data_IF_336252092613
#
_entry.id   IF_336252092613
#
_cell.length_a   1.000
_cell.length_b   1.000
_cell.length_c   1.000
_cell.angle_alpha   90.00
_cell.angle_beta   90.00
_cell.angle_gamma   90.00
#
_symmetry.space_group_name_H-M   'P 1'
#
loop_
_entity.id
_entity.type
_entity.pdbx_description
1 polymer ?
#
# COMPACT_ATOMS: atom_id res chain seq x y z
N UNK A 1 -15.74 13.21 -19.48
CA UNK A 1 -16.46 12.01 -18.02
C UNK A 1 -17.51 13.06 -17.40
N UNK A 2 -18.16 12.30 -17.03
CA UNK A 2 -19.45 12.62 -16.04
C UNK A 2 -18.80 12.10 -14.60
N UNK A 3 -17.97 12.38 -14.35
CA UNK A 3 -17.69 12.28 -12.63
C UNK A 3 -17.72 13.27 -11.92
N UNK A 4 -17.08 12.70 -10.77
CA UNK A 4 -16.62 13.95 -9.64
C UNK A 4 -14.46 13.28 -9.54
N UNK A 5 -13.87 14.40 -9.31
CA UNK A 5 -12.44 14.16 -8.34
C UNK A 5 -12.63 14.90 -6.90
N UNK A 6 -12.29 13.34 -6.38
CA UNK A 6 -12.01 14.33 -4.91
C UNK A 6 -10.52 14.08 -4.85
N UNK A 7 -10.24 15.19 -3.85
CA UNK A 7 -8.62 15.38 -3.65
C UNK A 7 -8.30 16.15 -2.67
N UNK A 8 -7.10 15.94 -1.88
CA UNK A 8 -7.10 16.88 -1.27
C UNK A 8 -5.70 17.48 -1.50
N UNK A 9 -5.18 18.35 -0.66
CA UNK A 9 -3.61 18.75 -0.32
C UNK A 9 -2.73 17.94 1.10
N UNK A 10 -1.57 17.57 1.02
CA UNK A 10 -1.17 17.59 2.23
C UNK A 10 -0.72 18.57 2.95
N UNK A 11 -0.88 18.67 4.36
CA UNK A 11 -0.63 19.52 5.04
C UNK A 11 -2.12 20.74 4.79
N UNK A 12 -2.74 20.39 3.98
CA UNK A 12 -4.34 21.53 4.05
C UNK A 12 -4.90 21.03 4.91
N UNK A 13 -6.38 21.59 4.89
CA UNK A 13 -6.82 21.51 6.30
C UNK A 13 -8.74 20.86 5.64
N UNK A 14 -8.38 21.10 4.36
CA UNK A 14 -9.61 21.09 3.13
C UNK A 14 -9.41 19.81 2.69
N UNK A 15 -10.82 19.27 1.83
CA UNK A 15 -10.56 18.35 1.13
C UNK A 15 -11.84 18.32 0.02
N UNK A 16 -11.71 18.90 -1.33
CA UNK A 16 -12.20 19.15 -2.52
C UNK A 16 -13.40 18.02 -3.03
N UNK A 17 -14.64 18.26 -3.75
CA UNK A 17 -15.06 17.50 -4.45
C UNK A 17 -14.97 18.08 -5.61
N UNK A 18 -14.76 18.07 -7.05
CA UNK A 18 -14.41 18.51 -8.19
C UNK A 18 -15.41 17.79 -9.41
N UNK A 19 -16.33 18.66 -10.12
CA UNK A 19 -17.13 18.43 -10.98
C UNK A 19 -16.15 18.31 -12.48
N UNK A 20 -16.47 17.65 -13.35
CA UNK A 20 -16.14 17.13 -14.79
C UNK A 20 -15.76 19.01 -15.55
N UNK A 21 -16.26 20.23 -15.05
CA UNK A 21 -15.76 21.59 -15.58
C UNK A 21 -15.26 22.20 -14.70
N UNK A 22 -14.37 21.54 -13.66
CA UNK A 22 -13.91 21.82 -12.55
C UNK A 22 -14.14 22.92 -11.83
N UNK A 23 -15.54 22.90 -11.09
CA UNK A 23 -16.02 23.32 -10.47
C UNK A 23 -16.23 22.91 -9.13
N UNK A 24 -16.09 23.46 -8.20
CA UNK A 24 -15.67 22.78 -6.58
C UNK A 24 -17.33 22.64 -6.28
N UNK A 25 -18.01 21.17 -6.58
CA UNK A 25 -19.37 20.83 -6.29
C UNK A 25 -19.28 20.70 -4.63
N UNK A 26 -18.21 20.38 -3.90
CA UNK A 26 -18.23 20.64 -2.47
C UNK A 26 -17.06 20.43 -1.85
N UNK A 27 -16.60 20.48 -0.03
CA UNK A 27 -15.86 21.37 0.81
C UNK A 27 -15.83 20.66 2.03
N UNK A 28 -15.17 20.03 2.41
CA UNK A 28 -14.78 19.63 3.88
C UNK A 28 -13.69 20.35 4.40
N UNK A 29 -13.87 21.79 4.83
CA UNK A 29 -13.02 21.98 6.04
C UNK A 29 -13.21 21.56 7.32
N UNK A 30 -12.31 21.35 7.88
CA UNK A 30 -11.43 20.29 8.89
C UNK A 30 -10.57 21.34 9.90
N UNK A 31 -10.36 20.43 11.23
CA UNK A 31 -9.77 20.89 12.16
C UNK A 31 -7.86 20.37 12.35
N UNK A 32 -7.50 19.28 11.26
CA UNK A 32 -6.55 19.04 11.10
C UNK A 32 -6.00 18.69 9.77
N UNK A 33 -5.32 18.75 9.67
CA UNK A 33 -4.61 18.48 7.92
C UNK A 33 -4.30 17.12 7.68
N UNK A 34 -4.71 17.09 5.98
CA UNK A 34 -4.97 15.95 5.46
C UNK A 34 -3.77 15.42 5.48
N UNK A 35 -3.53 13.92 5.34
CA UNK A 35 -2.56 13.37 5.13
C UNK A 35 -2.84 13.19 3.26
N UNK A 36 -2.40 11.83 2.76
CA UNK A 36 -2.63 11.70 1.61
C UNK A 36 -3.96 10.89 0.38
N UNK A 37 -4.49 10.39 1.69
CA UNK A 37 -5.78 9.56 1.28
C UNK A 37 -6.91 10.07 1.70
N UNK A 38 -7.69 9.48 0.63
CA UNK A 38 -9.11 10.33 0.66
C UNK A 38 -10.43 9.66 0.16
N UNK A 39 -11.46 8.80 0.75
CA UNK A 39 -12.00 8.06 0.11
C UNK A 39 -13.37 8.59 0.24
N UNK A 40 -14.12 8.45 -0.74
CA UNK A 40 -15.85 8.81 -0.95
C UNK A 40 -17.33 7.48 -0.54
N UNK A 41 -17.73 7.35 0.58
CA UNK A 41 -18.72 6.21 0.23
C UNK A 41 -19.87 6.77 -0.41
N UNK A 42 -20.10 5.67 -0.60
CA UNK A 42 -21.46 5.73 -1.59
C UNK A 42 -22.43 6.53 -0.59
N UNK A 43 -22.85 6.78 0.43
CA UNK A 43 -23.89 7.76 1.16
C UNK A 43 -23.47 9.22 1.33
N UNK A 44 -22.22 9.59 0.62
CA UNK A 44 -21.92 10.84 0.60
C UNK A 44 -20.60 11.38 1.66
N UNK A 45 -20.28 10.51 2.61
CA UNK A 45 -19.87 10.73 3.29
C UNK A 45 -18.29 10.35 2.91
N UNK A 46 -17.09 11.43 3.80
CA UNK A 46 -15.85 11.67 3.40
C UNK A 46 -14.80 10.47 4.32
N UNK A 47 -14.01 9.44 4.14
CA UNK A 47 -13.12 9.06 4.83
C UNK A 47 -11.44 9.17 4.42
N UNK A 48 -11.14 9.87 5.35
CA UNK A 48 -9.55 10.50 5.19
C UNK A 48 -8.45 10.03 6.38
N UNK A 49 -7.47 9.70 5.94
CA UNK A 49 -6.21 9.52 7.28
C UNK A 49 -5.84 10.99 7.03
N UNK A 50 -5.24 11.45 8.58
CA UNK A 50 -5.12 13.12 8.74
C UNK A 50 -3.91 13.06 10.35
N UNK A 51 -3.45 14.06 10.18
CA UNK A 51 -2.74 14.06 11.10
C UNK A 51 -3.02 14.01 12.45
N UNK A 52 -2.60 13.49 13.25
CA UNK A 52 -2.70 13.53 14.95
C UNK A 52 -1.80 14.19 15.65
N UNK A 53 -2.54 15.20 16.03
CA UNK A 53 -1.35 15.85 16.73
C UNK A 53 -0.48 15.39 18.33
N UNK A 54 0.92 15.40 18.24
CA UNK A 54 1.88 14.83 19.61
C UNK A 54 2.01 13.33 18.58
N UNK A 55 2.26 13.08 17.58
CA UNK A 55 2.94 11.99 17.18
C UNK A 55 4.33 11.70 17.57
N UNK A 56 4.73 10.41 18.05
CA UNK A 56 5.87 10.32 18.49
C UNK A 56 6.75 9.63 17.16
N UNK A 57 6.38 9.33 16.59
CA UNK A 57 6.81 8.59 15.47
C UNK A 57 6.68 9.26 14.17
N UNK A 58 7.63 10.22 13.33
CA UNK A 58 7.86 10.75 12.67
C UNK A 58 8.31 10.60 11.24
N UNK A 59 7.92 9.78 10.03
CA UNK A 59 8.15 9.12 8.81
C UNK A 59 7.19 10.06 7.65
N UNK A 60 7.85 9.59 6.65
CA UNK A 60 7.18 10.00 5.04
C UNK A 60 5.35 9.74 5.29
N UNK A 61 4.66 10.91 4.96
CA UNK A 61 3.00 10.26 5.10
C UNK A 61 2.37 9.99 6.58
N UNK A 62 3.37 10.44 7.58
CA UNK A 62 2.69 10.03 8.70
C UNK A 62 1.30 10.73 8.56
N UNK A 63 0.39 9.97 9.55
CA UNK A 63 -1.32 10.14 9.66
C UNK A 63 -1.25 10.22 11.05
N UNK A 64 -1.70 9.09 11.55
CA UNK A 64 -1.62 8.90 12.88
C UNK A 64 -3.74 9.22 13.56
N UNK A 65 -4.04 9.24 12.47
CA UNK A 65 -5.88 9.21 12.87
C UNK A 65 -6.50 9.34 11.51
N UNK A 66 -8.01 7.92 11.38
CA UNK A 66 -8.71 8.27 10.62
C UNK A 66 -10.28 8.66 10.97
N UNK A 67 -10.69 9.42 10.06
CA UNK A 67 -12.05 10.12 10.62
C UNK A 67 -13.41 9.82 9.48
N UNK A 68 -14.51 9.66 9.52
CA UNK A 68 -15.22 9.62 8.90
C UNK A 68 -16.37 10.90 9.27
N UNK A 69 -16.83 11.54 7.82
CA UNK A 69 -17.18 12.62 7.97
C UNK A 69 -17.97 12.90 6.98
N UNK A 70 -19.48 13.31 7.92
CA UNK A 70 -20.50 13.28 7.28
C UNK A 70 -20.59 14.84 5.82
N UNK A 71 -21.16 14.76 4.90
CA UNK A 71 -21.38 16.08 4.17
C UNK A 71 -21.12 17.47 4.52
N UNK A 72 -22.20 17.44 5.79
CA UNK A 72 -22.14 18.90 6.86
C UNK A 72 -20.79 18.95 7.38
N UNK A 73 -19.63 18.16 7.15
CA UNK A 73 -18.76 18.27 8.30
C UNK A 73 -18.53 17.74 9.69
N UNK A 74 -19.91 17.17 10.17
CA UNK A 74 -19.88 16.35 10.99
C UNK A 74 -18.90 14.95 10.92
N UNK A 75 -17.83 15.16 12.16
CA UNK A 75 -17.30 13.42 12.77
C UNK A 75 -18.23 12.61 12.74
N UNK A 76 -18.35 11.69 12.02
CA UNK A 76 -19.33 10.61 12.21
C UNK A 76 -18.63 9.49 13.80
N UNK A 77 -17.14 9.37 13.08
CA UNK A 77 -16.42 8.17 14.13
C UNK A 77 -14.74 9.18 13.71
N UNK A 78 -14.04 8.42 14.74
CA UNK A 78 -12.71 8.95 14.44
C UNK A 78 -12.02 7.88 15.60
N UNK A 79 -10.73 7.44 15.10
CA UNK A 79 -9.68 6.36 15.36
C UNK A 79 -8.39 6.87 15.37
N UNK A 80 -7.65 7.14 16.79
CA UNK A 80 -6.65 7.45 16.64
C UNK A 80 -5.29 5.96 16.86
N UNK A 81 -4.43 6.43 15.50
CA UNK A 81 -3.62 4.87 15.51
C UNK A 81 -2.33 5.59 15.96
N UNK A 82 -2.21 5.72 16.77
CA UNK A 82 -0.05 7.07 16.89
C UNK A 82 -0.49 6.80 18.66
N UNK A 83 1.01 6.01 19.15
CA UNK A 83 1.88 6.17 20.10
C UNK A 83 3.17 5.64 19.86
N UNK A 84 3.87 5.35 20.98
CA UNK A 84 5.24 5.01 20.53
C UNK A 84 5.79 3.92 19.68
N UNK A 85 4.86 3.22 19.51
CA UNK A 85 4.82 1.80 19.02
C UNK A 85 4.36 1.55 17.98
N UNK A 86 3.18 2.51 17.43
CA UNK A 86 2.31 2.08 16.81
C UNK A 86 2.18 3.53 15.17
N UNK A 87 2.00 3.83 14.57
CA UNK A 87 1.70 5.50 13.58
C UNK A 87 0.80 4.64 12.44
N UNK A 88 -0.10 4.82 12.06
CA UNK A 88 -0.59 5.07 10.90
C UNK A 88 -0.30 6.23 9.41
N UNK A 89 -0.19 5.48 7.83
CA UNK A 89 1.13 6.22 7.92
C UNK A 89 0.46 5.86 6.27
N UNK A 90 0.91 6.91 4.92
CA UNK A 90 0.20 6.43 3.73
C UNK A 90 -1.06 6.46 3.14
N UNK A 91 -1.72 5.80 3.69
CA UNK A 91 -2.88 5.24 2.85
C UNK A 91 -3.81 4.56 3.67
N UNK A 92 -5.09 4.23 3.11
CA UNK A 92 -6.06 3.65 3.30
C UNK A 92 -7.11 3.05 2.22
N UNK A 93 -7.70 1.87 2.39
CA UNK A 93 -9.08 1.59 1.61
C UNK A 93 -10.07 1.12 2.53
N UNK A 94 -10.94 1.14 1.64
CA UNK A 94 -12.48 0.80 2.09
C UNK A 94 -13.00 -0.82 2.08
N UNK A 95 -13.35 -1.31 2.58
CA UNK A 95 -13.74 -2.66 2.95
C UNK A 95 -15.42 -2.69 3.49
N UNK A 96 -16.62 -2.92 2.55
CA UNK A 96 -17.61 -2.63 3.07
C UNK A 96 -17.56 -0.96 3.70
N UNK A 97 -18.46 -1.34 4.83
CA UNK A 97 -18.16 -0.33 6.12
C UNK A 97 -16.94 -0.14 6.64
N UNK A 98 -16.15 -0.76 6.58
CA UNK A 98 -15.01 -0.98 7.55
C UNK A 98 -13.91 0.13 6.70
N UNK A 99 -12.52 0.27 7.33
CA UNK A 99 -11.20 0.68 6.77
C UNK A 99 -10.17 0.11 7.17
N UNK A 100 -9.24 -0.19 5.92
CA UNK A 100 -8.11 -0.67 6.02
C UNK A 100 -6.92 0.36 6.44
N UNK A 101 -5.96 0.26 7.21
CA UNK A 101 -5.26 1.05 7.20
C UNK A 101 -3.80 0.60 6.81
N UNK A 102 -2.94 1.85 6.71
CA UNK A 102 -1.72 0.90 6.76
C UNK A 102 -0.67 1.84 7.72
N UNK A 103 -0.03 0.97 8.37
CA UNK A 103 0.99 1.32 9.97
C UNK A 103 2.37 0.71 10.09
N UNK A 104 2.69 1.78 10.71
CA UNK A 104 4.19 1.09 10.89
C UNK A 104 4.08 0.45 12.35
N UNK A 105 4.98 -0.44 13.10
CA UNK A 105 4.81 -0.78 14.48
C UNK A 105 6.50 -0.96 14.54
N UNK A 106 6.87 -0.42 15.94
CA UNK A 106 8.51 -0.25 16.45
C UNK A 106 8.86 -1.32 16.21
N UNK A 107 9.82 -2.13 15.87
CA UNK A 107 11.08 -3.42 16.53
C UNK A 107 12.12 -2.75 16.58
N UNK A 108 12.35 -3.12 17.97
CA UNK A 108 13.75 -2.19 18.81
C UNK A 108 15.12 -3.23 17.62
N UNK A 109 16.02 -2.19 17.80
CA UNK A 109 17.55 -2.87 17.64
C UNK A 109 17.74 -4.46 17.86
N UNK A 110 17.07 -4.81 19.27
CA UNK A 110 17.54 -5.67 19.87
C UNK A 110 16.27 -7.37 18.78
N UNK A 111 15.39 -6.65 18.67
CA UNK A 111 14.39 -7.55 18.10
C UNK A 111 14.85 -7.86 16.95
N UNK A 112 15.61 -6.32 15.87
CA UNK A 112 15.35 -6.56 14.81
C UNK A 112 16.86 -7.43 14.35
N UNK A 113 17.56 -7.12 15.43
CA UNK A 113 19.40 -8.28 14.79
C UNK A 113 18.91 -9.73 15.71
N UNK A 114 17.86 -9.94 16.59
CA UNK A 114 17.56 -11.50 16.86
C UNK A 114 16.74 -11.96 15.53
N UNK A 115 15.88 -11.07 14.63
CA UNK A 115 15.03 -11.60 13.74
C UNK A 115 16.22 -11.95 12.32
N UNK A 116 17.28 -11.84 12.73
CA UNK A 116 18.42 -12.07 11.53
C UNK A 116 18.70 -10.82 10.54
N UNK A 117 18.20 -9.53 10.92
CA UNK A 117 18.79 -8.24 9.95
C UNK A 117 20.03 -8.09 10.43
N UNK A 118 20.98 -7.91 9.36
CA UNK A 118 22.15 -7.42 9.81
C UNK A 118 22.53 -5.91 10.01
N UNK A 119 21.65 -5.28 11.13
CA UNK A 119 21.87 -4.34 11.68
C UNK A 119 21.83 -4.02 13.26
N UNK A 120 22.12 -3.10 14.09
CA UNK A 120 22.11 -2.05 15.15
C UNK A 120 20.54 -0.76 15.13
N UNK A 121 19.85 -1.07 14.28
CA UNK A 121 19.08 -0.12 14.24
C UNK A 121 17.51 -0.31 14.46
N UNK A 122 17.02 0.36 15.36
CA UNK A 122 15.58 0.20 14.89
C UNK A 122 14.61 0.08 13.80
N UNK A 123 13.92 -0.61 13.42
CA UNK A 123 13.12 -0.54 12.09
C UNK A 123 11.24 -0.05 12.61
N UNK A 124 10.83 -0.01 11.50
CA UNK A 124 9.47 -0.10 11.61
C UNK A 124 8.52 -0.72 10.21
N UNK A 125 8.60 -2.05 10.58
CA UNK A 125 8.07 -2.31 9.65
C UNK A 125 6.65 -2.28 9.57
N UNK A 126 5.59 -2.38 8.68
CA UNK A 126 4.57 -1.89 7.91
C UNK A 126 3.71 -3.29 8.70
N UNK A 127 2.33 -3.00 9.14
CA UNK A 127 0.86 -3.66 9.08
C UNK A 127 0.11 -3.03 8.81
N UNK A 128 -1.17 -3.36 8.38
CA UNK A 128 -2.36 -3.22 8.28
C UNK A 128 -3.30 -3.34 9.47
N UNK A 129 -3.91 -3.14 9.58
CA UNK A 129 -5.32 -2.96 10.50
C UNK A 129 -6.83 -2.69 9.27
N UNK A 130 -7.41 -3.06 10.21
CA UNK A 130 -8.64 -3.07 9.61
C UNK A 130 -9.68 -2.51 10.89
N UNK A 131 -10.32 -1.26 10.55
CA UNK A 131 -11.51 -1.15 11.71
C UNK A 131 -12.96 -1.34 11.45
N UNK A 132 -13.54 -1.42 12.34
CA UNK A 132 -15.19 -1.56 12.13
C UNK A 132 -15.87 -0.47 13.10
N UNK A 133 -16.42 0.55 11.88
CA UNK A 133 -17.23 1.27 13.34
C UNK A 133 -17.61 0.70 14.38
N UNK A 134 -18.07 1.50 15.49
CA UNK A 134 -18.20 0.42 16.59
C UNK A 134 -19.64 1.19 16.97
N UNK A 135 -20.23 2.77 16.33
CA UNK A 135 -21.19 2.99 16.38
C UNK A 135 -21.91 4.05 17.24
N UNK A 136 -20.82 4.49 18.06
CA UNK A 136 -20.28 5.29 19.10
C UNK A 136 -19.09 6.48 19.11
N UNK A 137 -19.14 6.75 17.61
CA UNK A 137 -18.12 7.56 17.36
C UNK A 137 -16.84 7.06 17.89
N UNK A 138 -16.59 6.18 17.56
CA UNK A 138 -15.37 5.14 17.58
C UNK A 138 -15.16 4.09 16.46
N UNK A 139 -14.23 2.88 16.50
CA UNK A 139 -13.96 2.06 15.53
C UNK A 139 -13.33 0.71 16.23
N UNK A 140 -13.60 -0.06 16.52
CA UNK A 140 -12.60 -1.58 16.73
C UNK A 140 -11.61 -1.87 15.67
N UNK A 141 -10.56 -2.54 16.13
CA UNK A 141 -9.87 -3.37 15.11
C UNK A 141 -10.73 -4.83 14.70
N UNK A 142 -10.72 -5.39 14.20
CA UNK A 142 -11.03 -6.37 13.70
C UNK A 142 -10.73 -7.66 12.51
N UNK A 143 -9.78 -6.74 12.60
CA UNK A 143 -8.55 -7.80 11.45
C UNK A 143 -7.13 -7.15 11.64
N UNK A 144 -5.82 -7.71 11.80
CA UNK A 144 -4.34 -7.43 11.70
C UNK A 144 -3.86 -8.66 10.94
N UNK A 145 -2.47 -7.57 9.87
CA UNK A 145 -1.57 -8.29 9.45
C UNK A 145 -0.07 -7.90 9.43
N UNK A 146 0.82 -8.41 9.64
CA UNK A 146 1.85 -7.89 9.87
C UNK A 146 3.19 -8.45 9.07
N UNK A 147 3.64 -7.40 8.56
CA UNK A 147 5.14 -7.85 7.59
C UNK A 147 5.91 -8.95 8.11
N UNK A 148 6.49 -8.65 9.92
CA UNK A 148 6.86 -9.35 10.82
C UNK A 148 6.69 -10.52 10.88
N UNK A 149 5.38 -10.98 10.52
CA UNK A 149 5.08 -12.55 10.90
C UNK A 149 5.57 -13.69 9.79
N UNK A 150 6.00 -13.23 8.56
CA UNK A 150 6.34 -13.46 7.16
C UNK A 150 7.67 -13.32 6.61
N UNK A 151 8.84 -13.33 8.04
CA UNK A 151 10.32 -13.07 7.64
C UNK A 151 10.63 -14.40 7.18
N UNK A 152 11.62 -14.20 6.20
CA UNK A 152 12.99 -15.49 6.62
C UNK A 152 14.36 -14.85 6.09
N UNK A 153 15.27 -14.91 6.50
CA UNK A 153 17.01 -15.00 6.14
C UNK A 153 17.64 -16.25 5.90
N UNK A 154 18.98 -16.02 5.65
CA UNK A 154 19.69 -17.04 5.24
C UNK A 154 20.80 -16.50 5.82
N UNK A 155 21.24 -15.78 6.45
CA UNK A 155 22.09 -15.31 6.79
C UNK A 155 23.07 -16.04 8.10
N UNK A 156 22.03 -16.43 9.00
CA UNK A 156 22.48 -17.03 10.43
C UNK A 156 21.40 -18.04 11.02
N UNK A 157 22.13 -19.54 10.75
CA UNK A 157 21.76 -20.77 10.64
C UNK A 157 20.63 -20.81 11.99
N UNK A 158 21.49 -19.82 12.99
CA UNK A 158 20.86 -20.07 14.56
C UNK A 158 19.89 -18.71 15.10
N UNK A 159 19.20 -18.35 14.21
CA UNK A 159 17.91 -17.33 14.19
C UNK A 159 16.97 -17.69 13.91
N UNK A 160 15.89 -17.34 14.27
CA UNK A 160 14.53 -17.97 13.51
C UNK A 160 14.39 -17.24 12.04
N UNK A 161 13.13 -17.87 11.48
CA UNK A 161 13.09 -17.42 10.31
C UNK A 161 14.66 -18.00 8.93
N UNK A 162 15.38 -18.75 9.82
CA UNK A 162 16.35 -19.58 8.89
C UNK A 162 15.76 -20.07 8.32
N UNK A 163 16.22 -19.93 6.51
CA UNK A 163 15.69 -20.87 5.10
C UNK A 163 17.07 -21.18 4.74
N UNK A 164 17.49 -22.40 4.07
CA UNK A 164 18.44 -22.54 3.38
C UNK A 164 19.19 -21.19 2.18
N UNK A 165 17.91 -21.08 1.47
CA UNK A 165 17.95 -20.60 0.24
C UNK A 165 16.77 -19.85 0.07
N UNK A 166 16.87 -18.52 -0.04
CA UNK A 166 15.61 -17.46 -0.26
C UNK A 166 14.89 -17.98 -1.22
N UNK A 167 15.25 -18.59 -2.20
CA UNK A 167 14.92 -18.32 -3.80
C UNK A 167 13.75 -19.58 -3.97
N UNK A 168 14.10 -20.43 -2.69
CA UNK A 168 12.75 -21.86 -2.31
C UNK A 168 11.64 -20.89 -1.63
N UNK A 169 11.75 -19.62 -1.13
CA UNK A 169 10.57 -19.16 -0.35
C UNK A 169 10.20 -17.72 -0.86
N UNK A 170 9.24 -17.84 -1.83
CA UNK A 170 8.98 -16.30 -2.93
C UNK A 170 7.88 -15.95 -1.96
N UNK A 171 7.08 -16.85 -0.75
CA UNK A 171 5.69 -16.37 -0.24
C UNK A 171 6.55 -15.81 0.97
N UNK A 172 8.03 -15.37 1.39
CA UNK A 172 7.89 -15.18 2.17
C UNK A 172 9.15 -13.77 2.37
N UNK A 173 9.27 -12.92 2.95
CA UNK A 173 10.26 -11.49 3.03
C UNK A 173 11.19 -11.90 3.67
N UNK A 174 12.64 -11.28 2.54
CA UNK A 174 13.90 -11.33 3.52
C UNK A 174 13.68 -10.76 4.24
N UNK A 175 13.93 -9.93 5.64
CA UNK A 175 14.35 -9.22 6.09
C UNK A 175 15.39 -8.57 5.82
N UNK A 176 16.58 -9.09 4.85
CA UNK A 176 17.55 -8.71 4.99
C UNK A 176 17.64 -7.77 2.70
N UNK A 177 16.58 -7.90 2.25
CA UNK A 177 16.59 -7.61 1.19
C UNK A 177 16.86 -5.88 1.23
N UNK A 178 16.35 -5.20 2.29
CA UNK A 178 16.46 -3.60 2.04
C UNK A 178 17.42 -3.43 2.76
N UNK A 179 19.27 -2.84 2.80
CA UNK A 179 20.00 -2.87 3.47
C UNK A 179 20.56 -2.02 3.75
N UNK A 180 20.11 -1.12 2.52
CA UNK A 180 20.76 0.44 3.05
C UNK A 180 19.73 1.88 2.53
N UNK A 181 18.89 1.50 3.17
CA UNK A 181 17.95 2.68 2.91
C UNK A 181 18.16 4.05 4.52
N UNK A 182 19.31 4.36 4.12
CA UNK A 182 19.46 5.86 5.20
C UNK A 182 18.29 6.39 4.56
N UNK A 183 17.69 7.01 5.97
CA UNK A 183 16.14 7.63 5.57
C UNK A 183 16.40 8.63 4.75
N UNK A 184 16.59 8.57 3.34
CA UNK A 184 16.79 9.86 2.72
C UNK A 184 15.79 9.94 1.11
N UNK A 185 14.67 9.85 1.96
CA UNK A 185 13.24 10.03 1.20
C UNK A 185 12.58 11.77 2.22
N UNK A 186 11.92 12.69 1.58
CA UNK A 186 11.55 14.27 2.15
C UNK A 186 10.80 13.14 3.15
N UNK A 187 11.14 13.95 4.37
CA UNK A 187 10.10 13.00 5.80
C UNK A 187 10.93 11.99 6.77
N UNK A 188 12.29 11.06 6.06
CA UNK A 188 12.89 10.02 6.63
C UNK A 188 13.33 9.99 7.97
N UNK A 189 12.64 9.63 8.82
CA UNK A 189 12.73 9.13 10.18
C UNK A 189 13.31 7.97 9.84
N UNK A 190 14.39 7.62 10.69
CA UNK A 190 15.49 6.36 10.41
C UNK A 190 14.76 5.30 10.88
N UNK A 191 13.52 4.60 11.16
CA UNK A 191 13.13 3.69 11.18
C UNK A 191 12.28 2.36 9.88
N UNK A 192 11.80 3.91 9.21
CA UNK A 192 10.96 3.28 7.62
C UNK A 192 11.69 2.59 6.95
N UNK A 193 11.52 0.98 6.96
CA UNK A 193 11.97 -0.07 6.53
C UNK A 193 11.64 -0.52 4.75
N UNK A 194 10.37 -0.44 5.10
CA UNK A 194 9.66 -1.33 3.75
C UNK A 194 9.22 -0.19 3.02
N UNK A 195 8.52 1.05 3.62
CA UNK A 195 7.84 1.94 3.00
C UNK A 195 6.56 1.69 2.11
N UNK A 196 5.56 1.30 2.34
CA UNK A 196 4.32 0.62 1.56
C UNK A 196 3.54 2.22 1.74
N UNK A 197 3.32 2.55 0.35
CA UNK A 197 2.70 3.67 0.43
C UNK A 197 0.90 3.54 -1.24
N UNK A 198 0.78 2.77 -1.00
CA UNK A 198 -0.49 2.07 -1.61
C UNK A 198 -1.31 0.72 -1.38
N UNK A 199 -2.21 1.46 -0.52
CA UNK A 199 -2.61 -0.39 -0.31
C UNK A 199 -4.20 -0.31 -1.17
N UNK A 200 -4.90 -1.56 -1.33
CA UNK A 200 -6.07 -1.77 -1.90
C UNK A 200 -6.94 -3.13 -2.28
N UNK A 201 -7.95 -3.14 -2.12
CA UNK A 201 -9.02 -3.91 -1.41
C UNK A 201 -9.97 -4.95 -2.65
N UNK A 202 -9.69 -6.00 -3.13
CA UNK A 202 -10.26 -6.96 -3.80
C UNK A 202 -11.53 -7.60 -3.50
N UNK A 203 -12.78 -6.92 -3.53
CA UNK A 203 -13.98 -8.03 -2.61
C UNK A 203 -14.00 -9.39 -3.40
N UNK A 204 -13.98 -9.61 -4.59
CA UNK A 204 -14.30 -10.27 -5.21
C UNK A 204 -13.40 -11.79 -5.00
N UNK A 205 -12.34 -11.48 -4.66
CA UNK A 205 -10.93 -12.43 -4.40
C UNK A 205 -10.80 -12.45 -2.90
N UNK A 206 -11.42 -11.66 -1.81
CA UNK A 206 -11.20 -11.29 -0.67
C UNK A 206 -9.21 -11.28 -0.42
N UNK A 207 -8.64 -10.03 -1.10
CA UNK A 207 -7.06 -10.09 -1.32
C UNK A 207 -6.77 -8.52 -0.78
N UNK A 208 -5.85 -8.33 -0.40
CA UNK A 208 -5.24 -6.95 -0.02
C UNK A 208 -3.84 -7.46 -0.81
N UNK A 209 -4.17 -6.05 -2.04
CA UNK A 209 -2.51 -5.64 -2.68
C UNK A 209 -1.72 -4.45 -2.19
N UNK A 210 -0.86 -4.36 -2.39
CA UNK A 210 0.44 -3.26 -1.45
C UNK A 210 1.23 -2.84 -2.29
N UNK A 211 1.98 -2.18 -2.48
CA UNK A 211 3.32 -1.24 -3.26
C UNK A 211 4.34 -0.66 -1.83
N UNK A 212 5.45 -1.54 -2.28
CA UNK A 212 6.47 -0.82 -1.49
C UNK A 212 7.52 -0.05 -2.40
N UNK A 213 7.49 1.09 -1.81
CA UNK A 213 8.92 1.93 -2.63
C UNK A 213 10.02 1.71 -2.48
N UNK A 214 10.63 1.01 -1.48
CA UNK A 214 11.78 0.69 -0.89
C UNK A 214 12.41 -1.22 -1.86
N UNK A 215 11.35 -1.91 -1.57
CA UNK A 215 11.48 -3.08 -2.25
C UNK A 215 11.49 -2.36 -3.66
N UNK A 216 10.99 -1.59 -4.49
CA UNK A 216 10.65 -1.89 -6.19
C UNK A 216 9.37 -2.76 -6.64
N UNK A 217 8.91 -3.23 -5.54
CA UNK A 217 7.26 -4.72 -5.44
C UNK A 217 6.41 -4.29 -5.04
N UNK A 218 5.08 -5.54 -6.00
CA UNK A 218 3.52 -5.13 -5.57
C UNK A 218 3.58 -6.35 -4.93
N UNK A 219 2.78 -6.32 -3.71
CA UNK A 219 2.60 -7.39 -3.30
C UNK A 219 0.97 -8.20 -2.96
N UNK A 220 0.62 -8.86 -2.94
CA UNK A 220 -0.86 -9.67 -2.42
C UNK A 220 -0.81 -10.45 -1.66
N UNK A 221 -1.51 -10.09 -0.41
CA UNK A 221 -1.81 -11.22 0.23
C UNK A 221 -3.39 -11.53 0.89
N UNK A 222 -3.43 -13.05 1.50
CA UNK A 222 -4.81 -13.12 1.43
C UNK A 222 -5.73 -12.66 2.96
N UNK A 223 -6.56 -11.92 2.29
CA UNK A 223 -7.64 -11.38 4.02
C UNK A 223 -8.82 -12.19 4.10
N UNK A 224 -8.89 -13.21 3.18
CA UNK A 224 -9.73 -14.33 3.86
C UNK A 224 -9.83 -14.67 5.11
N UNK A 225 -8.52 -14.42 5.64
CA UNK A 225 -8.00 -15.24 6.75
C UNK A 225 -8.59 -14.31 8.13
N UNK A 226 -8.75 -14.91 9.21
CA UNK A 226 -9.15 -14.51 10.69
C UNK A 226 -7.54 -13.76 10.73
N UNK A 227 -7.19 -12.85 12.00
CA UNK A 227 -6.44 -12.08 12.58
C UNK A 227 -4.75 -13.06 13.12
N UNK A 228 -6.00 -14.27 13.43
CA UNK A 228 -4.97 -15.42 14.03
C UNK A 228 -4.33 -16.51 13.11
N UNK A 229 -5.04 -16.39 11.61
CA UNK A 229 -4.58 -16.91 10.71
C UNK A 229 -3.18 -16.59 9.78
N UNK A 230 -3.94 -14.68 9.94
CA UNK A 230 -3.23 -14.07 9.12
C UNK A 230 -1.56 -14.14 9.88
N UNK A 231 -0.98 -14.53 10.93
CA UNK A 231 0.01 -14.36 11.45
C UNK A 231 0.75 -15.69 11.49
N UNK A 232 0.04 -16.98 11.08
CA UNK A 232 0.60 -18.11 10.16
C UNK A 232 1.11 -18.44 8.89
N UNK A 233 1.49 -19.31 8.37
CA UNK A 233 1.94 -19.83 6.97
C UNK A 233 0.80 -20.56 6.70
N UNK A 234 -0.51 -21.18 7.29
CA UNK A 234 -1.55 -21.41 6.79
C UNK A 234 -3.31 -20.69 7.27
N UNK A 235 -3.95 -21.29 6.73
CA UNK A 235 -5.19 -20.87 6.68
C UNK A 235 -5.81 -19.56 5.64
N UNK A 236 -7.51 -19.24 5.75
CA UNK A 236 -7.83 -18.27 5.27
C UNK A 236 -7.98 -19.55 3.17
N UNK A 237 -8.54 -18.72 2.05
CA UNK A 237 -8.83 -19.20 0.91
C UNK A 237 -7.75 -19.67 0.08
N UNK A 238 -6.87 -19.32 0.28
CA UNK A 238 -5.37 -19.71 -0.43
C UNK A 238 -4.37 -21.02 0.60
N UNK A 239 -5.04 -20.85 1.94
CA UNK A 239 -4.29 -21.99 2.70
C UNK A 239 -3.15 -21.67 2.88
N UNK A 240 -2.72 -20.45 2.66
CA UNK A 240 -1.07 -19.89 3.00
C UNK A 240 -1.06 -18.68 4.24
N UNK A 241 -2.48 -18.72 4.99
CA UNK A 241 -2.39 -17.76 6.11
C UNK A 241 -2.12 -16.03 5.76
N UNK A 242 -1.22 -15.54 6.27
CA UNK A 242 -0.81 -14.58 5.72
C UNK A 242 0.37 -14.02 4.99
N UNK A 243 0.92 -15.64 4.59
CA UNK A 243 2.05 -15.01 3.23
C UNK A 243 1.71 -14.47 2.33
N UNK A 244 2.60 -14.27 1.57
CA UNK A 244 2.56 -13.52 0.53
C UNK A 244 2.11 -14.17 -0.82
N UNK A 245 0.89 -14.13 -1.66
CA UNK A 245 0.46 -14.67 -2.63
C UNK A 245 1.17 -14.38 -3.78
N UNK A 246 1.16 -13.52 -4.26
CA UNK A 246 1.81 -12.92 -5.18
C UNK A 246 3.07 -11.85 -4.61
N UNK A 247 3.99 -11.78 -6.15
CA UNK A 247 4.89 -10.45 -5.74
C UNK A 247 5.07 -10.28 -7.38
N UNK A 248 5.46 -8.94 -7.55
CA UNK A 248 6.15 -8.60 -8.82
C UNK A 248 6.36 -6.96 -8.91
N UNK A 249 7.92 -7.06 -9.70
CA UNK A 249 8.61 -6.28 -9.91
C UNK A 249 10.37 -6.32 -9.42
N UNK A 250 10.91 -6.38 -8.33
CA UNK A 250 12.54 -6.64 -8.06
C UNK A 250 12.50 -8.52 -8.05
N UNK A 251 12.81 -9.14 -8.44
CA UNK A 251 12.82 -10.62 -8.16
C UNK A 251 13.93 -10.68 -7.62
N UNK A 252 15.32 -9.95 -7.29
CA UNK A 252 16.65 -10.48 -6.33
C UNK A 252 16.75 -9.98 -4.69
N UNK A 253 14.95 -9.68 -4.23
CA UNK A 253 14.38 -9.21 -3.00
C UNK A 253 14.36 -11.17 -2.81
N UNK A 254 13.69 -11.71 -3.31
CA UNK A 254 13.37 -13.02 -2.96
C UNK A 254 14.77 -14.23 -3.87
N UNK A 255 15.88 -14.01 -4.23
CA UNK A 255 16.82 -14.55 -4.69
C UNK A 255 16.92 -15.16 -5.79
N UNK A 256 15.74 -14.60 -7.00
CA UNK A 256 15.38 -14.81 -8.26
C UNK A 256 16.63 -13.70 -9.17
N UNK A 257 16.86 -14.03 -10.29
CA UNK A 257 17.25 -13.30 -11.18
C UNK A 257 16.86 -13.75 -12.51
N UNK A 258 15.84 -13.00 -12.90
CA UNK A 258 15.33 -12.67 -14.25
C UNK A 258 15.29 -11.43 -15.22
N UNK A 259 14.81 -11.29 -15.80
CA UNK A 259 14.77 -10.09 -16.99
C UNK A 259 13.82 -9.82 -16.75
N UNK A 260 12.95 -9.64 -15.07
CA UNK A 260 11.50 -9.01 -14.86
C UNK A 260 11.90 -7.57 -14.84
N UNK A 261 10.52 -6.80 -15.43
CA UNK A 261 10.67 -5.46 -15.05
C UNK A 261 10.98 -4.81 -13.89
N UNK A 262 11.62 -3.97 -13.05
CA UNK A 262 11.46 -3.65 -12.03
C UNK A 262 10.89 -2.05 -12.19
N UNK A 263 9.70 -1.96 -11.22
CA UNK A 263 9.58 -0.81 -10.92
C UNK A 263 10.01 0.61 -10.70
N UNK A 264 10.39 1.75 -10.65
CA UNK A 264 11.63 2.48 -10.39
C UNK A 264 10.33 3.50 -9.14
N UNK A 265 10.87 3.37 -8.04
CA UNK A 265 9.69 4.33 -6.69
C UNK A 265 8.40 3.96 -6.85
N UNK A 266 8.05 2.80 -6.95
CA UNK A 266 6.48 2.22 -7.14
C UNK A 266 5.55 2.71 -5.99
N UNK A 267 4.19 3.58 -6.56
CA UNK A 267 2.93 3.83 -5.83
C UNK A 267 1.84 3.28 -5.85
N UNK A 268 0.97 3.07 -5.43
CA UNK A 268 -0.40 3.01 -5.40
C UNK A 268 -0.96 1.90 -6.52
N UNK A 269 -0.57 1.13 -5.74
CA UNK A 269 -0.98 -0.35 -6.09
C UNK A 269 -2.12 -0.85 -6.62
N UNK A 270 -3.33 -0.80 -6.74
CA UNK A 270 -4.65 -1.29 -7.02
C UNK A 270 -5.20 -1.87 -8.05
N UNK A 271 -5.99 -2.75 -7.79
CA UNK A 271 -7.10 -3.17 -8.91
C UNK A 271 -7.57 -2.46 -9.97
N UNK A 272 -7.87 -2.94 -11.09
CA UNK A 272 -8.73 -2.23 -11.89
C UNK A 272 -10.08 -2.94 -11.78
N UNK A 273 -10.94 -2.60 -11.39
CA UNK A 273 -12.19 -2.95 -11.65
C UNK A 273 -12.96 -4.12 -12.26
N UNK A 274 -13.34 -5.12 -12.08
CA UNK A 274 -13.70 -6.05 -13.40
C UNK A 274 -15.09 -6.01 -13.65
N UNK A 275 -15.60 -4.71 -14.64
CA UNK A 275 -16.63 -4.33 -14.82
C UNK A 275 -16.74 -4.30 -16.08
N UNK A 276 -15.41 -4.78 -16.79
CA UNK A 276 -15.68 -4.56 -18.66
C UNK A 276 -14.90 -2.97 -19.19
N UNK A 277 -14.25 -2.37 -18.40
CA UNK A 277 -13.42 -1.66 -18.67
C UNK A 277 -11.99 -1.79 -19.08
N UNK A 278 -11.04 -0.87 -19.95
CA UNK A 278 -9.94 -1.38 -20.40
C UNK A 278 -9.26 -2.06 -19.64
N UNK A 279 -8.55 -3.35 -19.60
CA UNK A 279 -7.40 -4.00 -18.44
C UNK A 279 -8.61 -4.32 -17.40
N UNK A 280 -9.84 -4.49 -17.16
CA UNK A 280 -10.83 -4.82 -15.94
C UNK A 280 -9.64 -5.89 -15.73
N UNK A 281 -9.63 -6.57 -14.19
CA UNK A 281 -8.87 -7.00 -13.41
C UNK A 281 -7.54 -6.94 -13.00
N UNK A 282 -6.90 -6.33 -14.15
CA UNK A 282 -5.38 -6.35 -13.66
C UNK A 282 -5.29 -5.66 -12.89
N UNK A 283 -3.60 -5.40 -12.13
CA UNK A 283 -3.38 -4.72 -10.99
C UNK A 283 -2.57 -3.60 -11.94
N UNK A 284 -2.83 -1.73 -11.17
CA UNK A 284 -2.66 -0.91 -12.01
C UNK A 284 -1.34 -0.01 -10.64
N UNK A 285 -0.34 -0.02 -11.19
CA UNK A 285 0.20 0.50 -10.58
C UNK A 285 1.10 2.10 -10.89
N UNK A 286 1.42 3.06 -10.13
CA UNK A 286 1.87 4.06 -10.22
C UNK A 286 3.62 4.27 -10.05
N UNK A 287 4.15 3.91 -11.61
CA UNK A 287 5.76 3.63 -11.76
C UNK A 287 6.44 5.10 -11.93
N UNK A 288 6.90 5.58 -10.86
CA UNK A 288 8.01 7.20 -10.98
C UNK A 288 8.53 7.67 -11.64
N UNK A 289 9.43 6.22 -12.25
CA UNK A 289 10.25 6.74 -13.02
C UNK A 289 10.25 5.57 -14.08
N UNK A 290 9.56 5.08 -14.38
CA UNK A 290 9.14 4.45 -15.69
C UNK A 290 9.56 3.98 -16.94
N UNK A 291 10.10 4.85 -17.33
CA UNK A 291 11.09 5.23 -18.90
C UNK A 291 12.32 5.83 -18.25
N UNK A 292 13.44 5.78 -19.22
CA UNK A 292 14.95 6.88 -19.19
C UNK A 292 14.01 8.19 -19.33
N UNK A 293 14.95 9.14 -18.77
CA UNK A 293 14.62 10.51 -17.83
C UNK A 293 13.43 10.66 -16.94
N UNK A 294 13.55 10.01 -16.20
CA UNK A 294 12.85 10.49 -14.86
C UNK A 294 11.34 10.50 -15.36
N UNK A 295 10.26 9.67 -16.31
CA UNK A 295 9.05 10.28 -16.77
C UNK A 295 8.12 8.81 -15.99
N UNK A 296 7.19 9.78 -15.35
CA UNK A 296 6.37 8.54 -14.88
C UNK A 296 5.05 7.63 -15.87
N UNK A 297 5.04 6.76 -15.45
CA UNK A 297 3.87 5.94 -16.06
C UNK A 297 3.32 5.14 -15.25
N UNK A 298 2.02 4.94 -16.11
CA UNK A 298 0.62 4.09 -15.51
C UNK A 298 0.81 2.55 -16.02
N UNK A 299 1.44 1.50 -15.08
CA UNK A 299 1.66 0.14 -15.69
C UNK A 299 0.45 -0.76 -15.54
N UNK A 300 0.13 -1.24 -16.36
CA UNK A 300 -1.14 -2.39 -16.19
C UNK A 300 0.07 -3.91 -16.27
N UNK A 301 -1.19 -4.76 -14.75
CA UNK A 301 0.17 -6.23 -15.09
C UNK A 301 -1.37 -7.35 -14.93
N UNK A 302 -1.04 -8.02 -15.75
CA UNK A 302 -1.92 -8.88 -15.68
C UNK A 302 -1.67 -10.60 -14.47
N UNK A 303 -2.05 -10.46 -13.81
CA UNK A 303 -1.72 -11.66 -13.00
C UNK A 303 -2.08 -12.85 -13.36
N UNK A 304 -1.14 -13.69 -13.11
CA UNK A 304 -1.48 -15.06 -13.37
C UNK A 304 -2.10 -15.80 -12.60
N UNK A 305 -3.76 -15.37 -11.98
CA UNK A 305 -4.51 -15.59 -11.24
C UNK A 305 -4.96 -16.94 -12.12
N UNK A 306 -5.12 -18.28 -11.11
CA UNK A 306 -5.72 -19.35 -11.25
C UNK A 306 -7.16 -19.42 -10.16
N UNK A 307 -8.67 -19.29 -10.82
CA UNK A 307 -9.01 -19.66 -10.07
C UNK A 307 -9.76 -20.99 -9.85
N UNK A 308 -9.08 -21.57 -10.43
CA UNK A 308 -9.37 -22.73 -10.01
C UNK A 308 -8.74 -24.14 -9.09
N UNK A 309 -7.49 -23.22 -8.90
CA UNK A 309 -6.82 -23.28 -7.53
C UNK A 309 -6.49 -22.51 -6.36
N UNK A 310 -7.03 -21.14 -6.57
CA UNK A 310 -6.95 -20.24 -5.68
C UNK A 310 -5.61 -19.74 -5.75
N UNK A 311 -5.08 -19.65 -6.81
CA UNK A 311 -2.84 -19.39 -6.50
C UNK A 311 -2.97 -18.37 -7.52
N UNK A 312 -2.07 -17.99 -7.42
CA UNK A 312 -0.93 -17.00 -8.75
C UNK A 312 0.22 -17.78 -9.21
N UNK A 313 -0.19 -18.51 -10.11
CA UNK A 313 0.45 -19.57 -10.82
C UNK A 313 2.81 -18.93 -10.80
N UNK A 314 2.56 -19.91 -11.04
CA UNK A 314 4.53 -19.23 -11.07
C UNK A 314 5.11 -20.82 -11.39
N UNK A 315 6.39 -20.54 -12.55
CA UNK A 315 7.20 -21.70 -12.82
C UNK A 315 8.43 -21.52 -11.88
N UNK A 316 8.45 -22.92 -11.39
CA UNK A 316 9.20 -23.09 -10.16
C UNK A 316 10.94 -22.85 -10.65
N UNK A 317 11.53 -21.66 -10.01
CA UNK A 317 12.96 -21.34 -9.94
C UNK A 317 13.19 -20.04 -10.61
N UNK A 318 11.60 -19.57 -11.48
CA UNK A 318 11.23 -18.34 -12.21
C UNK A 318 10.82 -17.37 -11.16
N UNK A 319 10.78 -15.62 -11.53
CA UNK A 319 9.70 -14.90 -10.62
C UNK A 319 8.45 -15.22 -11.03
N UNK A 320 7.60 -14.95 -10.35
CA UNK A 320 6.16 -14.84 -11.14
C UNK A 320 5.84 -13.92 -12.45
N UNK A 321 5.24 -14.40 -13.12
CA UNK A 321 5.05 -14.13 -14.10
C UNK A 321 3.93 -12.59 -14.06
N UNK A 322 3.31 -11.59 -14.95
CA UNK A 322 4.25 -11.51 -16.32
C UNK A 322 6.01 -10.85 -15.86
N UNK A 323 6.59 -11.25 -16.50
CA UNK A 323 7.97 -10.54 -16.82
C UNK A 323 7.89 -9.12 -17.02
N UNK A 324 7.15 -8.37 -17.66
CA UNK A 324 6.93 -7.10 -18.22
C UNK A 324 5.55 -7.07 -18.00
N UNK A 325 5.49 -5.25 -17.64
CA UNK A 325 3.79 -4.82 -17.20
C UNK A 325 3.12 -5.38 -19.13
N UNK A 326 1.48 -5.87 -18.71
CA UNK A 326 0.81 -5.80 -20.05
C UNK A 326 0.55 -4.67 -20.48
N UNK A 327 0.18 -3.54 -20.17
CA UNK A 327 0.24 -2.43 -20.72
C UNK A 327 1.09 -0.98 -19.88
N UNK A 328 1.15 -0.17 -20.77
CA UNK A 328 1.46 1.07 -19.99
C UNK A 328 1.33 2.41 -20.87
N UNK A 329 1.11 3.56 -19.73
CA UNK A 329 0.52 4.83 -20.28
C UNK A 329 1.57 5.74 -20.00
N UNK A 330 2.42 6.73 -20.55
CA UNK A 330 3.09 7.69 -20.27
C UNK A 330 2.47 8.70 -19.71
N UNK A 331 3.04 9.38 -18.36
CA UNK A 331 2.32 10.74 -17.64
C UNK A 331 2.53 11.93 -18.79
N UNK A 332 2.47 12.00 -19.43
CA UNK A 332 2.59 13.25 -20.66
C UNK A 332 3.14 14.53 -20.03
N UNK A 333 2.37 15.30 -19.42
CA UNK A 333 2.69 16.53 -18.36
C UNK A 333 3.28 16.57 -17.30
N UNK A 334 4.32 15.40 -16.59
CA UNK A 334 4.62 15.29 -15.67
C UNK A 334 5.63 13.69 -15.17
N UNK A 335 6.71 13.89 -14.66
CA UNK A 335 7.29 13.04 -13.51
C UNK A 335 7.17 13.65 -12.15
N UNK A 336 6.99 12.10 -11.32
CA UNK A 336 6.73 12.35 -9.97
C UNK A 336 7.49 11.62 -9.58
N UNK A 337 9.36 11.87 -8.53
CA UNK A 337 9.81 11.24 -8.48
C UNK A 337 9.78 10.64 -6.78
N UNK A 338 8.16 10.80 -6.51
CA UNK A 338 7.73 10.43 -5.12
C UNK A 338 5.82 10.54 -5.03
N UNK A 339 5.21 9.86 -4.21
CA UNK A 339 3.70 9.80 -4.00
C UNK A 339 3.03 9.76 -5.26
N UNK A 340 1.86 9.67 -5.53
CA UNK A 340 1.48 10.61 -6.86
C UNK A 340 0.10 8.66 -6.79
N UNK A 341 -1.05 9.03 -7.41
CA UNK A 341 -1.44 7.73 -7.71
C UNK A 341 -2.44 7.78 -8.66
N UNK A 342 -3.08 6.88 -9.30
CA UNK A 342 -3.69 6.94 -10.86
C UNK A 342 -5.34 5.96 -10.51
N UNK A 343 -6.54 6.40 -11.18
CA UNK A 343 -7.31 5.57 -11.26
C UNK A 343 -7.95 5.45 -12.54
N UNK A 344 -8.24 4.08 -12.61
CA UNK A 344 -9.13 3.59 -13.97
C UNK A 344 -10.74 4.24 -13.75
N UNK A 345 -11.16 5.27 -14.74
CA UNK A 345 -12.07 5.43 -14.88
C UNK A 345 -13.41 4.44 -15.42
N UNK A 346 -14.32 4.56 -15.47
CA UNK A 346 -15.39 3.55 -16.02
C UNK A 346 -15.38 3.70 -17.67
N UNK A 347 -15.01 4.80 -18.16
CA UNK A 347 -14.85 5.27 -19.83
C UNK A 347 -13.65 4.23 -19.61
N UNK A 348 -12.66 3.79 -19.28
CA UNK A 348 -11.02 3.33 -19.75
C UNK A 348 -10.04 4.46 -19.80
N UNK A 349 -10.33 5.91 -19.43
CA UNK A 349 -9.70 7.24 -19.53
C UNK A 349 -8.53 6.20 -17.81
N UNK A 350 -7.67 7.31 -17.64
CA UNK A 350 -6.82 7.21 -16.47
C UNK A 350 -7.02 8.78 -16.08
N UNK A 351 -7.27 8.73 -14.62
CA UNK A 351 -7.15 10.19 -13.99
C UNK A 351 -5.53 9.72 -13.45
N UNK A 352 -5.22 10.72 -12.95
CA UNK A 352 -3.70 10.87 -12.90
C UNK A 352 -3.49 11.92 -11.51
N UNK A 353 -2.89 11.70 -10.18
CA UNK A 353 -2.35 13.19 -9.80
C UNK A 353 -0.97 12.50 -9.59
N UNK A 354 -0.12 13.74 -9.97
CA UNK A 354 1.33 13.73 -9.68
C UNK A 354 1.73 14.74 -8.58
N UNK A 355 2.60 14.30 -7.97
CA UNK A 355 3.10 15.02 -6.97
C UNK A 355 4.06 16.03 -7.51
N UNK A 356 4.22 16.64 -8.35
CA UNK A 356 4.65 17.31 -9.16
C UNK A 356 5.28 18.86 -8.33
N UNK A 357 6.45 18.90 -7.84
CA UNK A 357 6.37 20.46 -7.43
C UNK A 357 6.60 21.35 -8.43
N UNK A 358 5.09 22.19 -8.99
CA UNK A 358 5.46 22.92 -9.85
C UNK A 358 3.82 23.56 -9.74
N UNK A 359 3.76 24.85 -10.45
CA UNK A 359 2.31 25.26 -10.85
C UNK A 359 1.76 24.90 -11.98
N UNK A 360 0.65 24.11 -11.99
CA UNK A 360 0.01 23.08 -12.71
C UNK A 360 0.22 21.93 -13.26
N UNK A 361 0.57 21.21 -11.76
CA UNK A 361 0.24 19.77 -11.65
C UNK A 361 -1.07 19.63 -11.20
#
# INVERSE_FOLDING_TARGET
>A
FNGFALYNAQGSNTTYLMDENQNIAHTWNMTSECNYTVQLKENGNLVRGTKNNGNILNGAASAGKVQEIAPDGTIVWEFIYSDANYLSHHDLTLIGENVLLTAWEVKTAAEVSAAGYNTNSDKWPTHFIELAPDGNGGANIVWEWHIWDHLCQDVDPNKPNYVSNISDHPELININMIQSQGGGGPGGGGGDWFHVNGVDYNEELDQIVFSSRFASEIYIIDHSTTTAEAATHSGGNSGMGGDILYRWGNPSNYGMFGPQVIPNAVHDARWITNDGRPNSGFLQIFNNSGISNNQSTIDGIETPWDSGTNTYLRTPGQPFDPLNYTTRYECGYGSSSGQSASDRMSNGNIYVNTSGGGPGA
#
